data_IF_246788295130
#
_entry.id   IF_246788295130
#
_cell.length_a   1.000
_cell.length_b   1.000
_cell.length_c   1.000
_cell.angle_alpha   90.00
_cell.angle_beta   90.00
_cell.angle_gamma   90.00
#
_symmetry.space_group_name_H-M   'P 1'
#
loop_
_entity.id
_entity.type
_entity.pdbx_description
1 polymer ?
#
# COMPACT_ATOMS: atom_id res chain seq x y z
N UNK A 1 11.62 -9.68 -23.78
CA UNK A 1 12.66 -10.16 -22.84
C UNK A 1 12.51 -10.88 -21.98
N UNK A 2 14.02 -11.33 -22.16
CA UNK A 2 14.32 -13.02 -20.92
C UNK A 2 14.07 -12.49 -19.49
N UNK A 3 13.85 -12.99 -18.35
CA UNK A 3 13.85 -12.79 -17.23
C UNK A 3 15.86 -13.08 -16.55
N UNK A 4 15.59 -11.92 -16.32
CA UNK A 4 17.25 -11.60 -15.96
C UNK A 4 17.74 -13.01 -15.26
N UNK A 5 18.90 -13.27 -15.15
CA UNK A 5 19.53 -14.74 -14.58
C UNK A 5 19.56 -14.40 -12.94
N UNK A 6 19.60 -13.46 -12.41
CA UNK A 6 19.62 -13.02 -11.25
C UNK A 6 18.86 -11.78 -11.21
N UNK A 7 17.14 -11.98 -10.47
CA UNK A 7 16.06 -11.03 -10.41
C UNK A 7 16.36 -9.76 -8.89
N UNK A 8 16.42 -8.93 -9.53
CA UNK A 8 16.92 -7.75 -8.69
C UNK A 8 15.47 -7.29 -7.92
N UNK A 9 15.47 -7.19 -6.25
CA UNK A 9 13.66 -7.41 -5.41
C UNK A 9 14.04 -6.43 -4.63
N UNK A 10 13.67 -4.50 -4.57
CA UNK A 10 13.60 -3.94 -3.94
C UNK A 10 12.42 -4.52 -3.06
N UNK A 11 12.74 -3.74 -1.46
CA UNK A 11 11.81 -4.03 -0.70
C UNK A 11 11.66 -2.93 0.22
N UNK A 12 10.33 -2.49 1.04
CA UNK A 12 10.24 -1.73 2.04
C UNK A 12 8.71 -2.33 3.03
N UNK A 13 8.99 -2.07 4.31
CA UNK A 13 8.29 -2.54 5.18
C UNK A 13 7.98 -0.82 5.96
N UNK A 14 8.15 0.39 5.43
CA UNK A 14 7.04 1.27 5.83
C UNK A 14 6.91 2.33 4.26
N UNK A 15 5.86 2.77 4.41
CA UNK A 15 5.81 3.96 3.22
C UNK A 15 6.20 4.96 3.46
N UNK A 16 6.09 5.13 4.52
CA UNK A 16 6.83 6.98 5.48
C UNK A 16 5.90 7.87 5.46
N UNK A 17 4.64 7.01 5.34
CA UNK A 17 3.38 8.16 6.12
C UNK A 17 2.59 6.98 7.33
N UNK A 18 2.75 5.70 6.64
CA UNK A 18 2.43 4.73 8.14
C UNK A 18 3.62 3.55 7.98
N UNK A 19 3.41 3.32 9.27
CA UNK A 19 4.39 2.01 9.69
C UNK A 19 3.41 0.97 9.39
N UNK A 20 3.89 -0.51 8.97
CA UNK A 20 3.17 -1.30 8.59
C UNK A 20 3.04 -1.76 10.01
N UNK A 21 1.73 -2.95 10.98
CA UNK A 21 2.37 -3.43 12.01
C UNK A 21 3.23 -4.56 12.19
N UNK A 22 4.04 -4.97 13.44
CA UNK A 22 5.05 -5.99 13.62
C UNK A 22 4.47 -7.23 13.01
N UNK A 23 3.46 -7.88 12.33
CA UNK A 23 3.62 -9.04 11.87
C UNK A 23 3.73 -8.87 10.31
N UNK A 24 3.32 -7.92 9.77
CA UNK A 24 3.34 -7.47 8.17
C UNK A 24 4.96 -7.34 7.88
N UNK A 25 5.64 -6.24 8.83
CA UNK A 25 7.58 -5.81 8.89
C UNK A 25 7.53 -7.76 9.17
N UNK A 26 7.47 -8.35 10.15
CA UNK A 26 8.23 -9.77 10.49
C UNK A 26 7.92 -10.31 8.60
N UNK A 27 7.04 -10.75 8.04
CA UNK A 27 6.76 -11.20 7.12
C UNK A 27 7.20 -11.00 5.99
N UNK A 28 7.35 -9.50 5.53
CA UNK A 28 8.26 -9.36 4.68
C UNK A 28 9.84 -9.84 4.80
N UNK A 29 10.24 -9.67 6.07
CA UNK A 29 11.50 -9.90 6.26
C UNK A 29 11.88 -11.16 6.24
N UNK A 30 11.17 -12.43 7.24
CA UNK A 30 11.50 -13.75 7.19
C UNK A 30 11.32 -14.48 6.04
N UNK A 31 10.10 -13.67 4.60
CA UNK A 31 10.30 -14.45 3.48
C UNK A 31 11.48 -13.93 2.61
N UNK A 32 12.24 -12.12 3.31
CA UNK A 32 13.31 -12.25 2.37
C UNK A 32 14.82 -13.25 2.69
N UNK A 33 14.62 -13.37 4.20
CA UNK A 33 16.01 -14.04 4.91
C UNK A 33 15.70 -15.47 3.98
N UNK A 34 14.52 -16.11 3.95
CA UNK A 34 14.09 -17.80 3.65
C UNK A 34 14.70 -17.99 2.03
N UNK A 35 14.25 -16.84 1.11
CA UNK A 35 14.52 -16.49 -0.17
C UNK A 35 16.09 -16.81 -0.42
N UNK A 36 16.58 -15.52 0.42
CA UNK A 36 18.27 -14.96 0.24
C UNK A 36 18.72 -16.65 0.07
N UNK A 37 18.39 -17.64 1.50
CA UNK A 37 18.88 -18.59 2.21
C UNK A 37 18.87 -19.88 1.27
N UNK A 38 17.53 -20.02 1.04
CA UNK A 38 17.36 -20.77 -0.41
C UNK A 38 17.99 -21.11 -1.90
N UNK A 39 17.63 -19.68 -2.37
CA UNK A 39 18.25 -19.58 -3.66
C UNK A 39 19.10 -18.14 -4.12
N UNK A 40 20.64 -17.94 -3.01
CA UNK A 40 21.34 -16.80 -3.23
C UNK A 40 21.62 -15.90 -4.53
N UNK A 41 21.28 -17.35 -5.47
CA UNK A 41 21.58 -17.12 -6.94
C UNK A 41 20.77 -16.49 -7.85
N UNK A 42 19.42 -16.58 -7.21
CA UNK A 42 18.13 -16.12 -8.47
C UNK A 42 17.91 -14.80 -7.56
N UNK A 43 18.00 -14.31 -6.56
CA UNK A 43 17.45 -13.37 -5.65
C UNK A 43 18.69 -12.63 -5.52
N UNK A 44 18.36 -10.92 -5.89
CA UNK A 44 19.08 -9.95 -4.79
C UNK A 44 18.03 -9.15 -4.39
N UNK A 45 18.18 -9.10 -2.82
CA UNK A 45 16.98 -7.95 -2.08
C UNK A 45 18.00 -6.77 -1.62
N UNK A 46 17.05 -5.82 -2.64
CA UNK A 46 17.61 -4.55 -1.77
C UNK A 46 16.21 -3.27 -1.03
N UNK A 47 16.57 -2.77 0.21
CA UNK A 47 16.08 -2.08 0.83
C UNK A 47 15.85 -0.57 -0.18
N UNK A 48 14.50 -0.22 0.08
CA UNK A 48 14.11 0.56 -1.06
C UNK A 48 13.43 1.72 -0.19
N UNK A 49 13.54 3.07 -0.29
CA UNK A 49 12.80 4.21 -0.03
C UNK A 49 11.73 4.44 -0.96
N UNK A 50 10.86 4.52 -0.49
CA UNK A 50 9.65 5.05 -1.25
C UNK A 50 9.60 6.35 -1.85
N UNK A 51 9.25 6.87 -2.97
CA UNK A 51 8.99 8.52 -3.60
C UNK A 51 7.93 9.31 -2.89
N UNK A 52 8.43 9.51 -2.10
CA UNK A 52 7.26 10.48 -1.29
C UNK A 52 5.49 10.01 -1.71
N UNK A 53 5.28 8.90 -0.83
CA UNK A 53 4.05 8.47 -0.54
C UNK A 53 3.13 8.89 0.22
N UNK A 54 2.99 9.97 0.72
CA UNK A 54 2.43 11.54 1.35
C UNK A 54 1.94 12.10 0.39
N UNK A 55 2.70 12.21 -0.66
CA UNK A 55 2.31 13.56 -2.04
C UNK A 55 1.49 12.82 -2.80
N UNK A 56 1.78 11.57 -2.94
CA UNK A 56 0.83 10.62 -4.03
C UNK A 56 -0.59 10.20 -2.90
N UNK A 57 -0.52 10.07 -1.98
CA UNK A 57 -1.43 9.64 -1.22
C UNK A 57 -2.15 10.44 -1.14
N UNK A 58 -2.16 12.22 -1.36
CA UNK A 58 -3.11 13.28 -0.70
C UNK A 58 -3.27 13.21 -2.74
N UNK A 59 -2.36 13.11 -3.86
CA UNK A 59 -3.62 13.39 -5.28
C UNK A 59 -4.26 12.10 -5.75
N UNK A 60 -4.15 10.69 -5.13
CA UNK A 60 -4.77 9.42 -5.40
C UNK A 60 -6.42 10.23 -4.96
N UNK A 61 -6.21 10.95 -3.84
CA UNK A 61 -7.61 10.91 -2.54
C UNK A 61 -8.38 11.99 -3.62
N UNK A 62 -7.69 12.88 -4.07
CA UNK A 62 -8.54 13.96 -4.85
C UNK A 62 -8.91 13.61 -5.79
N UNK A 63 -8.27 12.31 -6.46
CA UNK A 63 -8.96 11.71 -8.13
C UNK A 63 -9.83 10.99 -7.62
N UNK A 64 -10.23 10.43 -6.48
CA UNK A 64 -11.18 9.36 -6.36
C UNK A 64 -12.87 10.40 -6.40
N UNK A 65 -12.77 11.55 -6.06
CA UNK A 65 -13.96 12.10 -5.03
C UNK A 65 -14.53 13.38 -5.91
N UNK A 66 -13.89 13.62 -7.64
CA UNK A 66 -13.63 14.83 -7.72
C UNK A 66 -15.38 15.23 -7.97
N UNK A 67 -16.31 14.83 -8.03
CA UNK A 67 -17.86 15.12 -8.29
C UNK A 67 -18.45 15.48 -7.01
N UNK A 68 -17.28 15.69 -5.44
CA UNK A 68 -17.55 15.75 -4.51
C UNK A 68 -18.12 15.11 -3.71
N UNK A 69 -18.22 13.44 -4.16
CA UNK A 69 -18.66 12.36 -3.46
C UNK A 69 -20.34 12.23 -4.23
N UNK A 70 -21.26 13.10 -4.45
CA UNK A 70 -22.43 13.23 -5.19
C UNK A 70 -22.91 11.90 -5.31
N UNK A 71 -22.25 11.30 -6.00
CA UNK A 71 -22.80 9.64 -7.03
C UNK A 71 -22.60 8.84 -5.97
N UNK A 72 -21.29 8.84 -4.90
CA UNK A 72 -21.94 7.48 -4.16
C UNK A 72 -22.77 8.05 -2.58
N UNK A 73 -23.06 9.45 -2.64
CA UNK A 73 -24.30 9.56 -1.75
C UNK A 73 -25.57 9.51 -2.30
N UNK A 74 -25.67 9.09 -3.62
CA UNK A 74 -26.89 9.44 -4.56
C UNK A 74 -26.96 7.58 -4.38
N UNK A 75 -25.69 6.48 -4.59
CA UNK A 75 -25.90 5.37 -4.37
C UNK A 75 -26.32 4.57 -3.26
N UNK A 76 -25.48 5.41 -2.43
CA UNK A 76 -26.18 4.77 -0.79
C UNK A 76 -27.60 4.77 -0.28
N UNK A 77 -28.49 6.46 -0.94
CA UNK A 77 -29.27 6.85 -0.39
C UNK A 77 -29.85 6.30 -1.14
N UNK A 78 -30.15 5.32 -2.50
CA UNK A 78 -30.92 4.48 -3.70
C UNK A 78 -30.86 3.01 -2.79
N UNK A 79 -30.41 2.33 -1.65
CA UNK A 79 -30.41 0.91 -1.59
C UNK A 79 -31.34 1.61 -0.23
N UNK A 80 -31.22 2.51 0.30
CA UNK A 80 -32.54 2.73 1.74
C UNK A 80 -31.41 2.48 2.73
N UNK A 81 -29.85 1.92 2.97
CA UNK A 81 -29.27 1.61 3.85
C UNK A 81 -28.40 2.87 4.43
N UNK A 82 -28.03 2.88 5.94
CA UNK A 82 -27.64 3.85 6.40
C UNK A 82 -25.94 4.24 5.30
N UNK A 83 -25.57 5.59 6.16
CA UNK A 83 -24.24 5.67 5.55
C UNK A 83 -23.27 5.04 6.47
N UNK A 84 -22.20 3.88 6.62
CA UNK A 84 -21.62 3.54 7.76
C UNK A 84 -20.41 4.82 7.47
N UNK A 85 -19.58 4.37 8.90
CA UNK A 85 -18.54 4.88 9.01
C UNK A 85 -17.52 5.01 8.63
N UNK A 86 -16.90 3.88 7.56
CA UNK A 86 -15.92 3.71 6.82
C UNK A 86 -16.24 4.69 5.76
N UNK A 87 -17.77 4.83 5.28
CA UNK A 87 -17.92 5.43 4.40
C UNK A 87 -17.95 6.52 4.55
N UNK A 88 -18.36 7.53 5.55
CA UNK A 88 -18.49 8.56 6.08
C UNK A 88 -17.07 9.10 6.28
N UNK A 89 -15.99 8.41 6.58
CA UNK A 89 -14.70 8.78 7.07
C UNK A 89 -14.11 9.04 5.62
N UNK A 90 -13.98 8.19 4.77
CA UNK A 90 -13.76 7.89 3.10
C UNK A 90 -14.35 8.97 2.77
N UNK A 91 -15.25 9.96 2.26
CA UNK A 91 -15.79 10.74 2.07
C UNK A 91 -15.80 11.88 2.87
N UNK A 92 -15.17 11.97 3.67
CA UNK A 92 -15.01 13.59 4.42
C UNK A 92 -14.05 14.26 3.92
N UNK A 93 -14.64 15.89 4.69
CA UNK A 93 -14.37 17.14 3.76
C UNK A 93 -13.00 16.76 3.67
N UNK A 94 -12.06 17.12 2.59
CA UNK A 94 -11.06 17.96 1.90
C UNK A 94 -10.52 17.15 1.16
N UNK A 95 -10.42 15.86 0.94
CA UNK A 95 -9.92 15.31 -0.64
C UNK A 95 -11.59 15.43 -1.57
N UNK A 96 -12.48 14.97 -0.81
CA UNK A 96 -13.76 14.82 -1.01
C UNK A 96 -14.43 16.01 -1.80
N UNK A 97 -13.87 17.14 -3.16
CA UNK A 97 -14.46 18.13 -3.34
C UNK A 97 -14.94 18.22 -4.66
N UNK A 98 -16.60 18.88 -5.05
CA UNK A 98 -17.05 19.15 -6.16
C UNK A 98 -15.76 19.94 -6.98
N UNK A 99 -14.93 19.48 -8.00
CA UNK A 99 -14.02 19.94 -8.90
C UNK A 99 -15.04 20.78 -10.37
N UNK A 100 -14.60 21.85 -10.40
CA UNK A 100 -14.77 22.53 -12.03
C UNK A 100 -14.12 21.73 -13.01
N UNK A 101 -13.74 22.04 -14.23
CA UNK A 101 -12.86 21.45 -15.41
C UNK A 101 -11.15 21.40 -15.09
N UNK A 102 -11.34 22.78 -14.89
CA UNK A 102 -9.64 23.64 -14.42
C UNK A 102 -9.09 22.70 -13.18
N UNK A 103 -9.71 22.53 -12.00
CA UNK A 103 -8.96 21.86 -11.07
C UNK A 103 -8.93 20.40 -11.55
N UNK A 104 -9.75 19.90 -12.51
CA UNK A 104 -9.69 18.34 -12.93
C UNK A 104 -8.68 18.23 -13.56
N UNK A 105 -8.28 19.47 -14.28
CA UNK A 105 -7.09 19.19 -15.43
C UNK A 105 -5.64 19.56 -14.23
N UNK A 106 -5.81 20.34 -13.41
CA UNK A 106 -4.40 20.69 -12.23
C UNK A 106 -4.19 19.41 -11.78
N UNK A 107 -4.98 18.26 -11.37
CA UNK A 107 -5.05 17.24 -10.58
C UNK A 107 -4.56 16.08 -11.38
N UNK A 108 -5.12 15.85 -12.70
CA UNK A 108 -4.36 14.81 -13.81
C UNK A 108 -2.34 15.51 -14.13
N UNK A 109 -2.51 16.92 -14.86
CA UNK A 109 -1.26 17.25 -14.70
C UNK A 109 -0.01 16.80 -13.33
N UNK A 110 -1.11 17.15 -12.31
CA UNK A 110 -0.07 16.73 -10.78
C UNK A 110 0.42 15.33 -10.94
N UNK A 111 -0.69 14.76 -10.88
CA UNK A 111 -0.40 13.15 -11.05
C UNK A 111 0.46 12.63 -12.08
N UNK A 112 0.52 13.06 -13.31
CA UNK A 112 1.09 12.80 -14.62
C UNK A 112 2.77 13.29 -13.96
N UNK A 113 3.26 14.16 -14.32
CA UNK A 113 4.42 14.66 -12.94
C UNK A 113 4.79 13.55 -12.17
N UNK A 114 4.15 13.38 -11.03
CA UNK A 114 4.32 12.10 -9.64
C UNK A 114 4.57 10.86 -10.57
N UNK A 115 3.95 10.72 -11.40
CA UNK A 115 4.28 9.25 -12.00
C UNK A 115 5.86 9.31 -12.80
N UNK A 116 6.10 10.86 -13.65
CA UNK A 116 7.11 10.64 -14.24
C UNK A 116 8.10 10.85 -12.88
N UNK A 117 8.09 11.31 -12.21
CA UNK A 117 9.27 11.53 -10.95
C UNK A 117 9.42 9.94 -10.39
N UNK A 118 8.50 9.36 -10.21
CA UNK A 118 8.28 8.21 -9.70
C UNK A 118 8.92 6.89 -10.73
N UNK A 119 8.77 6.95 -11.63
CA UNK A 119 9.31 6.18 -12.63
C UNK A 119 10.98 6.36 -12.77
N UNK A 120 11.50 7.79 -12.90
CA UNK A 120 12.71 7.93 -12.55
C UNK A 120 13.71 7.58 -11.82
N UNK A 121 12.66 7.84 -10.38
CA UNK A 121 13.18 7.18 -9.20
C UNK A 121 13.47 5.75 -9.34
N UNK A 122 12.56 4.89 -9.80
CA UNK A 122 12.59 3.68 -9.51
C UNK A 122 13.58 3.01 -10.64
N UNK A 123 13.57 3.62 -12.09
CA UNK A 123 14.95 3.36 -12.61
C UNK A 123 16.04 3.60 -12.30
N UNK A 124 16.54 4.49 -11.47
CA UNK A 124 17.74 4.83 -10.71
C UNK A 124 18.11 3.65 -10.01
N UNK A 125 17.36 2.73 -9.56
CA UNK A 125 17.71 1.42 -8.41
C UNK A 125 18.30 0.79 -9.61
N UNK A 126 17.58 0.24 -10.15
CA UNK A 126 17.77 -0.90 -10.89
C UNK A 126 17.19 -2.16 -10.45
N UNK A 127 15.86 -1.68 -9.68
CA UNK A 127 15.22 -2.63 -9.02
C UNK A 127 14.13 -3.37 -10.33
N UNK A 128 13.78 -4.51 -10.35
CA UNK A 128 13.25 -5.29 -11.28
C UNK A 128 11.46 -5.20 -10.98
N UNK A 129 11.32 -5.41 -9.52
CA UNK A 129 10.19 -5.51 -8.73
C UNK A 129 9.97 -4.88 -7.81
N UNK A 130 9.02 -5.04 -7.07
CA UNK A 130 9.17 -4.50 -5.36
C UNK A 130 7.91 -5.77 -4.28
N UNK A 131 9.27 -6.01 -3.51
CA UNK A 131 8.33 -6.61 -2.25
C UNK A 131 7.76 -5.77 -1.46
N UNK A 132 6.70 -5.57 -0.91
CA UNK A 132 5.68 -4.86 -0.06
C UNK A 132 4.60 -5.27 0.81
N UNK A 133 4.31 -4.37 1.49
CA UNK A 133 3.39 -4.83 2.32
C UNK A 133 1.68 -4.22 1.47
N UNK A 134 0.87 -5.55 1.52
CA UNK A 134 -0.56 -5.35 0.73
C UNK A 134 -1.51 -4.09 1.76
N UNK A 135 -1.09 -3.95 3.17
CA UNK A 135 -1.88 -3.35 3.64
C UNK A 135 -0.98 -3.26 5.18
N UNK A 136 -1.51 -1.97 6.03
CA UNK A 136 -0.66 -1.42 7.40
C UNK A 136 -1.05 -2.37 8.59
N UNK A 137 -1.66 -3.61 8.38
CA UNK A 137 -1.69 -4.73 9.47
C UNK A 137 -2.72 -5.67 8.49
N UNK A 138 -3.10 -6.89 9.16
CA UNK A 138 -3.45 -7.71 8.52
C UNK A 138 -5.18 -7.72 8.36
N UNK A 139 -6.13 -8.47 8.73
CA UNK A 139 -7.58 -8.31 8.72
C UNK A 139 -8.00 -7.72 9.02
N UNK A 140 -8.16 -5.79 9.10
CA UNK A 140 -8.94 -5.10 10.48
C UNK A 140 -10.16 -5.69 10.58
N UNK A 141 -10.61 -5.43 12.12
CA UNK A 141 -11.49 -5.24 12.66
C UNK A 141 -12.55 -4.56 11.97
N UNK A 142 -13.73 -4.73 12.17
CA UNK A 142 -15.25 -4.21 11.25
C UNK A 142 -15.08 -2.72 11.55
N UNK A 143 -15.13 -1.71 10.29
CA UNK A 143 -15.09 0.05 10.90
C UNK A 143 -13.28 0.35 11.44
N UNK A 144 -12.61 -0.36 11.37
CA UNK A 144 -11.22 0.23 11.54
C UNK A 144 -10.36 0.22 10.41
N UNK A 145 -10.60 0.37 9.02
CA UNK A 145 -9.60 0.23 8.17
C UNK A 145 -9.47 1.68 7.46
N UNK A 146 -8.63 2.87 8.06
CA UNK A 146 -8.75 4.06 8.11
C UNK A 146 -7.11 4.08 7.26
N UNK A 147 -6.73 3.41 6.58
CA UNK A 147 -5.82 3.46 5.78
C UNK A 147 -5.73 2.82 4.38
N UNK A 148 -5.52 2.89 3.04
CA UNK A 148 -4.80 2.26 2.22
C UNK A 148 -4.16 2.81 1.23
N UNK A 149 -3.04 3.52 1.66
CA UNK A 149 -1.54 3.94 0.77
C UNK A 149 -1.13 3.03 0.13
N UNK A 150 -0.64 1.89 0.94
CA UNK A 150 -0.16 0.40 0.09
C UNK A 150 -0.96 0.14 -0.76
N UNK A 151 -1.28 0.11 -1.27
CA UNK A 151 -2.85 -0.38 -2.60
C UNK A 151 -2.60 0.96 -3.76
N UNK A 152 -2.96 2.28 -3.17
CA UNK A 152 -3.67 3.05 -3.89
C UNK A 152 -2.47 3.74 -4.48
N UNK A 153 -1.09 3.58 -3.78
CA UNK A 153 0.20 4.53 -4.78
C UNK A 153 0.09 3.45 -6.16
N UNK A 154 0.09 1.90 -6.14
CA UNK A 154 0.36 1.42 -7.66
C UNK A 154 -1.14 1.56 -8.24
N UNK A 155 -2.73 1.78 -8.05
CA UNK A 155 -3.25 2.50 -8.79
C UNK A 155 -3.27 3.96 -9.29
N UNK A 156 -2.59 4.79 -8.51
CA UNK A 156 -2.08 6.10 -8.54
C UNK A 156 -0.77 5.80 -10.17
N UNK A 157 0.14 5.22 -9.98
CA UNK A 157 1.19 5.29 -10.54
C UNK A 157 0.85 4.10 -11.75
N UNK A 158 -0.42 3.18 -11.99
CA UNK A 158 -1.01 2.42 -13.16
C UNK A 158 0.44 1.23 -12.69
N UNK A 159 0.75 0.41 -11.91
CA UNK A 159 1.65 -0.21 -11.39
C UNK A 159 0.58 -1.72 -11.49
N UNK A 160 1.11 -2.64 -12.30
CA UNK A 160 0.65 -4.31 -11.58
C UNK A 160 0.99 -4.54 -10.67
N UNK A 161 0.13 -4.90 -9.84
CA UNK A 161 0.51 -5.72 -8.58
C UNK A 161 -0.28 -7.11 -8.32
N UNK A 162 0.63 -7.96 -7.27
CA UNK A 162 -0.26 -9.06 -6.92
C UNK A 162 -0.41 -9.17 -5.62
N UNK A 163 -0.96 -9.69 -4.75
CA UNK A 163 -1.12 -10.04 -3.44
C UNK A 163 -0.79 -11.48 -3.27
N UNK A 164 -0.15 -12.07 -2.36
CA UNK A 164 -0.87 -13.49 -1.98
C UNK A 164 -0.01 -14.10 -0.33
N UNK A 165 -0.47 -14.76 -0.33
CA UNK A 165 0.13 -15.68 1.55
C UNK A 165 1.33 -15.59 1.23
N UNK A 166 1.87 -14.92 2.67
CA UNK A 166 3.60 -15.39 2.63
C UNK A 166 3.38 -16.30 2.91
N UNK A 167 2.76 -17.26 3.88
CA UNK A 167 2.61 -18.81 4.68
C UNK A 167 3.08 -18.15 5.96
N UNK A 168 3.52 -17.10 6.72
CA UNK A 168 3.16 -16.91 8.13
C UNK A 168 1.73 -16.26 8.52
N UNK A 169 1.78 -16.53 9.76
CA UNK A 169 0.56 -16.13 10.19
C UNK A 169 1.06 -15.06 11.35
N UNK A 170 0.36 -14.27 12.12
CA UNK A 170 0.69 -13.95 13.60
C UNK A 170 0.94 -14.41 14.80
N UNK A 171 2.36 -14.43 15.15
CA UNK A 171 2.45 -14.69 16.67
C UNK A 171 1.96 -13.69 17.72
N UNK A 172 1.60 -13.74 18.50
CA UNK A 172 1.30 -13.19 19.91
C UNK A 172 2.65 -12.94 20.40
N UNK A 173 3.39 -13.81 20.67
CA UNK A 173 4.32 -13.56 21.46
C UNK A 173 5.91 -13.08 20.83
N UNK A 174 5.30 -12.92 19.73
CA UNK A 174 6.80 -12.41 18.90
C UNK A 174 6.35 -11.14 18.08
N UNK A 175 4.98 -10.95 17.76
CA UNK A 175 4.52 -9.97 17.19
C UNK A 175 4.23 -8.70 18.15
N UNK A 176 4.73 -8.51 18.91
CA UNK A 176 4.28 -7.53 20.17
C UNK A 176 4.36 -6.33 19.45
N UNK A 177 3.33 -5.73 20.25
CA UNK A 177 2.92 -4.09 20.28
C UNK A 177 4.44 -3.24 20.46
N UNK A 178 4.86 -2.60 19.43
CA UNK A 178 6.30 -2.34 19.92
C UNK A 178 6.06 -0.54 20.66
N UNK A 179 7.01 -0.22 21.45
CA UNK A 179 6.63 1.40 21.80
C UNK A 179 6.90 2.43 20.58
N UNK A 180 6.30 2.20 19.78
CA UNK A 180 7.07 3.30 19.04
C UNK A 180 5.88 4.99 18.72
N UNK A 181 6.74 6.28 18.87
CA UNK A 181 5.98 7.27 18.95
C UNK A 181 5.06 7.13 17.15
N UNK A 182 4.40 7.60 17.21
CA UNK A 182 3.77 7.74 15.66
C UNK A 182 3.89 8.58 15.20
N UNK A 183 4.03 9.17 13.89
CA UNK A 183 4.65 9.80 13.13
C UNK A 183 3.07 11.17 13.39
N UNK A 184 3.37 12.51 13.10
CA UNK A 184 2.53 13.44 13.10
C UNK A 184 1.79 13.68 12.14
N UNK A 185 1.14 12.49 11.70
CA UNK A 185 0.04 12.39 10.76
C UNK A 185 -1.39 11.72 11.34
N UNK A 186 -2.41 11.72 10.62
CA UNK A 186 -3.85 11.42 11.21
C UNK A 186 -3.79 9.66 11.10
N UNK A 187 -3.47 9.34 10.22
CA UNK A 187 -3.21 7.64 9.87
C UNK A 187 -2.42 6.93 10.60
N UNK A 188 -1.04 7.41 10.68
CA UNK A 188 -0.15 6.54 11.66
C UNK A 188 -0.46 6.27 12.83
N UNK A 189 -1.21 7.14 13.70
CA UNK A 189 -1.14 7.39 15.02
C UNK A 189 -2.74 6.12 15.14
N UNK A 190 -3.81 6.27 14.06
CA UNK A 190 -4.81 5.59 14.58
C UNK A 190 -4.16 4.17 13.95
N UNK A 191 -3.80 3.63 13.01
CA UNK A 191 -3.28 2.80 12.74
C UNK A 191 -2.29 1.78 13.82
N UNK A 192 -1.35 2.60 14.48
CA UNK A 192 -0.62 1.93 15.50
C UNK A 192 -1.33 1.80 16.94
N UNK A 193 -2.52 2.21 17.53
CA UNK A 193 -3.47 2.24 18.03
C UNK A 193 -4.42 0.74 18.05
N UNK A 194 -4.38 0.90 16.55
CA UNK A 194 -5.02 -0.39 16.64
C UNK A 194 -4.66 -1.72 16.62
N UNK A 195 -3.40 -1.91 16.59
CA UNK A 195 -2.77 -3.21 16.64
C UNK A 195 -2.70 -3.87 18.38
N UNK A 196 -3.21 -4.89 18.00
CA UNK A 196 -3.59 -5.42 19.69
C UNK A 196 -3.42 -7.45 19.55
N UNK A 197 -1.99 -7.17 19.80
CA UNK A 197 -1.28 -8.88 19.02
C UNK A 197 -2.55 -10.27 19.12
N UNK A 198 -2.72 -10.48 20.65
CA UNK A 198 -3.92 -11.43 20.97
C UNK A 198 -5.16 -11.45 19.68
N UNK A 199 -5.85 -9.93 19.83
CA UNK A 199 -7.12 -10.37 18.49
C UNK A 199 -7.11 -10.81 17.11
N UNK A 200 -5.39 -10.62 17.02
CA UNK A 200 -4.54 -11.05 15.30
C UNK A 200 -4.28 -12.42 15.30
N UNK A 201 -4.26 -13.12 16.52
CA UNK A 201 -3.66 -14.63 16.56
C UNK A 201 -4.11 -15.35 15.29
N UNK A 202 -2.52 -16.09 14.63
CA UNK A 202 -2.85 -17.12 13.52
C UNK A 202 -3.52 -16.57 12.36
N UNK A 203 -3.59 -14.98 12.52
CA UNK A 203 -4.33 -14.49 11.10
C UNK A 203 -3.23 -14.27 10.36
N UNK A 204 -3.77 -14.94 8.64
CA UNK A 204 -3.39 -15.05 7.39
C UNK A 204 -2.70 -13.55 7.60
N UNK A 205 -1.04 -13.63 6.85
CA UNK A 205 -0.25 -12.47 6.42
C UNK A 205 -0.42 -12.17 5.05
N UNK A 206 -0.72 -11.30 4.56
CA UNK A 206 -0.84 -11.23 2.49
C UNK A 206 0.63 -10.05 2.47
N UNK A 207 1.33 -10.25 1.60
CA UNK A 207 2.46 -9.24 0.36
C UNK A 207 2.21 -9.35 -0.54
N UNK A 208 2.41 -8.05 -1.27
CA UNK A 208 2.44 -7.57 -2.11
C UNK A 208 3.50 -7.64 -3.04
N UNK A 209 3.01 -8.19 -4.47
CA UNK A 209 4.84 -7.82 -5.46
C UNK A 209 4.04 -6.74 -6.27
N UNK A 210 5.11 -5.61 -7.04
CA UNK A 210 4.86 -4.43 -7.88
C UNK A 210 5.77 -4.99 -8.89
N UNK A 211 5.13 -5.03 -10.19
CA UNK A 211 6.11 -4.35 -11.39
C UNK A 211 5.99 -3.81 -12.23
N UNK A 212 7.04 -3.33 -13.24
CA UNK A 212 6.38 -2.05 -13.67
C UNK A 212 5.23 -2.63 -15.17
N UNK A 213 4.75 -1.33 -15.72
CA UNK A 213 3.53 -1.92 -16.61
C UNK A 213 3.98 -2.80 -17.95
N UNK A 214 3.06 -3.50 -18.22
CA UNK A 214 3.68 -4.99 -19.31
C UNK A 214 4.99 -5.90 -19.06
N UNK A 215 5.17 -5.49 -17.58
CA UNK A 215 6.35 -6.65 -16.90
C UNK A 215 5.82 -8.07 -16.10
N UNK A 216 4.75 -7.71 -15.65
CA UNK A 216 4.49 -8.56 -14.59
C UNK A 216 4.30 -10.03 -15.17
N UNK A 217 3.71 -10.56 -16.21
CA UNK A 217 3.93 -12.06 -16.58
C UNK A 217 5.28 -12.43 -16.88
N UNK A 218 6.56 -11.57 -16.83
CA UNK A 218 7.47 -12.38 -16.95
C UNK A 218 8.03 -12.83 -15.44
N UNK A 219 7.35 -12.25 -14.49
CA UNK A 219 7.61 -13.02 -13.03
C UNK A 219 6.38 -13.91 -12.36
N UNK A 220 5.49 -14.08 -12.88
CA UNK A 220 4.33 -14.87 -12.63
C UNK A 220 4.85 -16.46 -12.80
N UNK A 221 5.42 -16.87 -13.39
CA UNK A 221 6.20 -17.99 -13.10
C UNK A 221 7.41 -18.79 -12.62
N UNK A 222 7.97 -17.76 -11.77
CA UNK A 222 9.26 -17.82 -11.38
C UNK A 222 8.65 -18.28 -8.99
#
# INVERSE_FOLDING_TARGET
METPMKLKIGYFIDDGLVKAHPPVQRAILSLIDELRSKAPEQFEFVEWNPLDHAKGYDIIRKSYFMDGGAKNYEAMASSGEPVLDNSAWILKESHTKLRNVSEVWDICEERDAYRREYAHHWNGTGVDVFLCPWSSGVAFRHGMSKYWGYTAMWNLLDYPSITFPSGYTVDPNIDVKLPIEPRQNEFDAYIQSTYIPEEFRDAPIDVQLVARCGKMKNYLLL
#
